data_IF_861120294878
#
_entry.id   IF_861120294878
#
_cell.length_a   1.000
_cell.length_b   1.000
_cell.length_c   1.000
_cell.angle_alpha   90.00
_cell.angle_beta   90.00
_cell.angle_gamma   90.00
#
_symmetry.space_group_name_H-M   'P 1'
#
loop_
_entity.id
_entity.type
_entity.pdbx_description
1 polymer ?
#
# COMPACT_ATOMS: atom_id res chain seq x y z
N UNK A 1 7.21 -2.81 2.79
CA UNK A 1 8.14 -3.67 2.94
C UNK A 1 8.23 -3.85 5.10
N UNK A 2 7.37 -2.47 5.44
CA UNK A 2 7.50 -2.60 6.84
C UNK A 2 9.17 -2.35 7.27
N UNK A 3 9.41 -1.79 8.52
CA UNK A 3 10.43 -1.79 8.90
C UNK A 3 11.18 -3.07 8.97
N UNK A 4 12.27 -2.59 8.84
CA UNK A 4 14.24 -3.61 8.63
C UNK A 4 13.62 -4.92 9.75
N UNK A 5 13.33 -4.72 10.91
CA UNK A 5 12.88 -5.82 11.96
C UNK A 5 11.71 -6.59 11.53
N UNK A 6 10.88 -6.30 10.09
CA UNK A 6 9.49 -6.74 9.73
C UNK A 6 9.97 -7.83 8.82
N UNK A 7 10.74 -7.12 8.04
CA UNK A 7 11.58 -8.54 6.91
C UNK A 7 11.62 -9.99 7.02
N UNK A 8 11.87 -10.44 8.76
CA UNK A 8 11.72 -12.11 8.86
C UNK A 8 10.73 -12.68 8.63
N UNK A 9 9.32 -11.63 9.45
CA UNK A 9 8.06 -12.06 8.97
C UNK A 9 7.42 -12.48 7.56
N UNK A 10 7.74 -11.46 6.51
CA UNK A 10 8.03 -11.48 5.14
C UNK A 10 8.28 -12.07 4.30
N UNK A 11 9.95 -12.76 4.79
CA UNK A 11 10.56 -13.67 4.26
C UNK A 11 10.23 -14.96 4.84
N UNK A 12 9.71 -15.12 5.62
CA UNK A 12 9.31 -16.40 6.41
C UNK A 12 7.89 -16.97 5.43
N UNK A 13 6.62 -15.70 5.29
CA UNK A 13 5.80 -15.76 4.72
C UNK A 13 6.35 -16.47 3.28
N UNK A 14 6.89 -15.65 2.48
CA UNK A 14 7.32 -16.06 0.93
C UNK A 14 8.37 -17.56 1.38
N UNK A 15 8.64 -17.83 2.30
CA UNK A 15 9.02 -19.29 1.92
C UNK A 15 7.99 -20.26 2.17
N UNK A 16 6.66 -19.81 3.83
CA UNK A 16 5.99 -20.71 3.57
C UNK A 16 4.96 -21.03 2.40
N UNK A 17 4.60 -20.34 1.24
CA UNK A 17 4.09 -20.09 0.24
C UNK A 17 4.82 -20.36 -0.76
N UNK A 18 6.45 -20.58 -0.60
CA UNK A 18 6.96 -21.18 -2.09
C UNK A 18 7.35 -20.15 -3.05
N UNK A 19 7.27 -18.98 -2.38
CA UNK A 19 7.39 -17.80 -3.36
C UNK A 19 9.14 -17.26 -3.14
N UNK A 20 9.77 -17.29 -4.57
CA UNK A 20 11.58 -16.94 -4.73
C UNK A 20 11.13 -15.75 -5.74
N UNK A 21 9.97 -15.07 -6.33
CA UNK A 21 9.92 -14.66 -7.41
C UNK A 21 8.47 -13.34 -7.30
N UNK A 22 8.99 -11.77 -7.72
CA UNK A 22 8.07 -11.17 -7.86
C UNK A 22 7.84 -10.70 -9.35
N UNK A 23 7.15 -10.26 -9.83
CA UNK A 23 6.96 -9.70 -11.25
C UNK A 23 6.85 -8.11 -10.48
N UNK A 24 6.56 -7.69 -9.59
CA UNK A 24 6.39 -6.39 -9.25
C UNK A 24 6.47 -6.01 -7.79
N UNK A 25 6.92 -5.32 -7.64
CA UNK A 25 7.45 -4.84 -6.00
C UNK A 25 7.10 -3.08 -6.46
N UNK A 26 6.01 -2.72 -5.55
CA UNK A 26 5.47 -1.24 -5.31
C UNK A 26 5.73 -0.61 -4.51
N UNK A 27 6.58 0.05 -4.39
CA UNK A 27 6.84 1.09 -2.71
C UNK A 27 5.82 2.63 -3.13
N UNK A 28 5.30 2.49 -1.68
CA UNK A 28 4.11 3.35 -1.62
C UNK A 28 4.93 5.12 -1.48
N UNK A 29 6.46 5.02 -0.71
CA UNK A 29 7.01 6.33 -0.17
C UNK A 29 8.16 5.41 0.61
N UNK A 30 8.75 6.92 0.23
CA UNK A 30 10.31 6.18 1.07
C UNK A 30 10.89 6.02 2.83
N UNK A 31 9.84 6.08 3.82
CA UNK A 31 10.00 5.99 5.18
C UNK A 31 10.07 4.46 4.91
N UNK A 32 11.15 4.72 6.34
CA UNK A 32 11.79 3.30 6.86
C UNK A 32 10.59 2.17 7.45
N UNK A 33 9.86 2.46 7.53
CA UNK A 33 8.37 1.40 7.97
C UNK A 33 7.74 1.14 6.79
N UNK A 34 8.13 1.85 5.88
CA UNK A 34 7.64 0.58 4.21
C UNK A 34 8.71 0.22 3.11
N UNK A 35 9.90 0.96 3.36
CA UNK A 35 10.99 0.68 2.84
C UNK A 35 11.90 0.05 3.53
N UNK A 36 12.15 -0.20 5.28
CA UNK A 36 12.96 -0.56 5.46
C UNK A 36 13.47 -2.45 5.52
N UNK A 37 12.65 -2.58 5.35
CA UNK A 37 12.84 -4.13 5.44
C UNK A 37 12.67 -4.94 3.68
N UNK A 38 12.54 -3.27 2.55
CA UNK A 38 12.45 -4.26 1.28
C UNK A 38 14.10 -4.61 0.60
N UNK A 39 15.20 -4.38 1.41
CA UNK A 39 16.53 -4.83 0.93
C UNK A 39 16.94 -6.23 1.12
N UNK A 40 16.53 -6.72 2.67
CA UNK A 40 16.41 -7.73 3.29
C UNK A 40 15.55 -8.80 2.30
N UNK A 41 14.05 -8.21 2.10
CA UNK A 41 13.24 -9.67 0.97
C UNK A 41 13.64 -9.20 -0.15
N UNK A 42 14.62 -8.43 -0.97
CA UNK A 42 15.28 -8.95 -1.99
C UNK A 42 16.37 -9.79 -2.48
N UNK A 43 17.26 -9.37 -0.99
CA UNK A 43 18.05 -9.98 -0.76
C UNK A 43 17.56 -11.71 -0.72
N UNK A 44 16.77 -12.08 -0.11
CA UNK A 44 15.85 -13.29 -0.17
C UNK A 44 15.52 -13.83 -1.14
N UNK A 45 14.96 -12.67 -2.17
CA UNK A 45 14.22 -13.86 -3.51
C UNK A 45 15.31 -13.96 -4.35
N UNK A 46 16.54 -12.77 -4.67
CA UNK A 46 17.79 -13.37 -5.30
C UNK A 46 18.34 -14.82 -5.08
N UNK A 47 18.67 -14.78 -3.77
CA UNK A 47 20.04 -15.78 -3.36
C UNK A 47 19.01 -16.95 -3.18
N UNK A 48 17.76 -16.97 -3.51
CA UNK A 48 16.79 -18.38 -3.57
C UNK A 48 16.59 -18.92 -5.10
N UNK A 49 17.15 -18.19 -6.08
CA UNK A 49 17.73 -18.47 -7.64
C UNK A 49 16.22 -17.44 -8.09
N UNK A 50 15.42 -16.91 -7.54
CA UNK A 50 14.14 -15.95 -7.89
C UNK A 50 14.88 -14.49 -8.42
N UNK A 51 14.04 -13.42 -7.84
CA UNK A 51 14.28 -12.14 -8.31
C UNK A 51 12.83 -11.31 -7.74
N UNK A 52 13.30 -9.75 -8.61
CA UNK A 52 12.53 -8.85 -8.93
C UNK A 52 12.23 -8.77 -10.46
N UNK A 53 11.21 -8.59 -11.01
CA UNK A 53 11.08 -8.56 -12.33
C UNK A 53 11.22 -6.88 -12.53
N UNK A 54 10.38 -5.87 -11.85
CA UNK A 54 9.64 -4.65 -11.67
C UNK A 54 9.52 -3.77 -10.63
N UNK A 55 10.13 -3.19 -10.33
CA UNK A 55 9.91 -1.56 -8.81
C UNK A 55 9.33 -0.60 -9.61
N UNK A 56 7.73 -0.43 -8.36
CA UNK A 56 7.32 0.93 -9.09
C UNK A 56 7.45 2.13 -8.00
N UNK A 57 7.53 2.99 -8.11
CA UNK A 57 7.88 4.23 -6.72
C UNK A 57 7.92 5.09 -7.59
N UNK A 58 7.25 6.28 -6.73
CA UNK A 58 7.31 7.85 -7.33
C UNK A 58 8.56 8.22 -6.87
N UNK A 59 9.49 9.44 -7.61
CA UNK A 59 10.86 9.61 -7.71
C UNK A 59 11.30 10.56 -6.42
N UNK A 60 10.32 10.83 -5.66
CA UNK A 60 11.04 11.39 -4.01
C UNK A 60 11.55 10.05 -3.46
N UNK A 61 13.25 10.61 -3.45
CA UNK A 61 14.31 10.06 -2.14
C UNK A 61 13.54 11.10 -0.72
N UNK A 62 12.94 9.83 0.04
CA UNK A 62 13.32 10.63 1.95
C UNK A 62 14.58 10.35 2.36
N UNK A 63 15.03 11.04 3.46
CA UNK A 63 16.14 10.41 4.26
C UNK A 63 16.16 9.10 4.89
N UNK A 64 15.74 7.93 4.38
CA UNK A 64 15.93 6.73 4.17
C UNK A 64 17.23 6.22 4.29
N UNK A 65 17.78 5.71 4.79
CA UNK A 65 18.87 5.27 4.28
C UNK A 65 18.70 3.82 3.26
N UNK A 66 18.16 3.06 3.58
CA UNK A 66 17.67 2.10 3.49
C UNK A 66 16.84 1.77 1.56
N UNK A 67 16.24 3.10 1.60
CA UNK A 67 15.35 3.06 0.38
C UNK A 67 16.44 3.35 -0.64
N UNK A 68 17.89 3.62 -0.59
CA UNK A 68 18.91 4.01 -1.79
C UNK A 68 19.29 2.83 -2.03
N UNK A 69 20.18 1.96 -1.07
CA UNK A 69 20.66 0.56 -0.94
C UNK A 69 19.78 -0.42 -1.30
N UNK A 70 18.24 -0.45 -1.61
CA UNK A 70 17.43 -0.96 -1.98
C UNK A 70 17.52 -0.96 -3.60
N UNK A 71 17.29 0.14 -3.84
CA UNK A 71 17.17 0.90 -5.27
C UNK A 71 18.61 -0.16 -6.16
N UNK A 72 19.56 0.92 -5.31
CA UNK A 72 21.04 -0.05 -5.58
C UNK A 72 20.88 -1.40 -6.33
N UNK A 73 20.47 -2.00 -4.88
CA UNK A 73 20.81 -3.85 -5.17
C UNK A 73 19.90 -4.32 -6.32
N UNK A 74 18.66 -3.65 -6.51
CA UNK A 74 17.69 -3.83 -7.55
C UNK A 74 18.18 -3.71 -8.96
N UNK A 75 18.97 -2.63 -8.94
CA UNK A 75 19.71 -2.04 -10.56
C UNK A 75 20.57 -3.29 -10.68
N UNK A 76 21.82 -3.73 -9.88
CA UNK A 76 22.50 -4.13 -9.78
C UNK A 76 22.40 -5.79 -10.14
N UNK A 77 20.90 -6.04 -9.99
CA UNK A 77 20.38 -7.38 -10.21
C UNK A 77 19.84 -7.35 -11.46
N UNK A 78 19.44 -6.14 -12.15
CA UNK A 78 18.70 -6.62 -13.00
C UNK A 78 17.41 -6.21 -13.43
N UNK A 79 16.81 -5.54 -11.87
CA UNK A 79 15.61 -5.26 -11.54
C UNK A 79 15.55 -4.12 -12.73
N UNK A 80 14.11 -3.57 -13.20
CA UNK A 80 13.38 -2.53 -13.75
C UNK A 80 13.11 -1.35 -13.08
N UNK A 81 13.72 -0.41 -12.69
CA UNK A 81 12.91 0.65 -11.16
C UNK A 81 12.27 1.57 -11.95
N UNK A 82 11.10 1.51 -12.01
CA UNK A 82 9.88 3.16 -12.73
C UNK A 82 10.29 4.01 -11.81
N UNK A 83 10.90 4.74 -11.72
CA UNK A 83 10.77 6.00 -10.54
C UNK A 83 9.95 6.62 -10.77
N UNK A 84 9.10 6.77 -11.77
CA UNK A 84 8.05 8.30 -12.37
C UNK A 84 6.50 7.59 -11.88
N UNK A 85 6.54 6.58 -11.17
CA UNK A 85 4.91 6.35 -10.99
C UNK A 85 4.08 7.46 -10.50
N UNK A 86 3.60 8.83 -11.51
CA UNK A 86 2.43 9.53 -10.73
C UNK A 86 1.39 9.69 -11.45
N UNK A 87 0.37 10.40 -10.87
CA UNK A 87 -0.92 10.50 -11.23
C UNK A 87 -1.56 9.88 -12.96
N UNK A 88 -2.23 9.36 -13.13
CA UNK A 88 -2.75 8.87 -14.31
C UNK A 88 -1.55 7.41 -15.23
N UNK A 89 -1.08 7.12 -14.44
CA UNK A 89 -0.07 6.06 -15.26
C UNK A 89 -0.43 4.70 -14.79
N UNK A 90 -0.57 4.05 -15.79
CA UNK A 90 -1.28 2.48 -15.69
C UNK A 90 -0.80 1.70 -16.24
N UNK A 91 -1.11 0.42 -15.72
CA UNK A 91 -0.66 -0.90 -16.12
C UNK A 91 -1.19 -1.99 -15.61
N UNK A 92 -0.79 -3.06 -16.61
CA UNK A 92 -1.79 -4.00 -16.52
C UNK A 92 -1.09 -5.65 -15.41
N UNK A 93 -1.73 -6.66 -14.92
CA UNK A 93 -1.00 -7.52 -14.28
C UNK A 93 -2.13 -8.93 -15.09
N UNK A 94 -2.09 -9.42 -16.03
CA UNK A 94 -2.96 -10.62 -16.53
C UNK A 94 -4.07 -9.61 -17.14
N UNK A 95 -5.65 -9.92 -15.94
CA UNK A 95 -6.60 -9.10 -15.97
C UNK A 95 -6.80 -7.85 -15.19
N UNK A 96 -6.20 -7.60 -13.82
CA UNK A 96 -5.65 -6.64 -13.42
C UNK A 96 -5.66 -5.11 -13.88
N UNK A 97 -6.40 -4.44 -13.90
CA UNK A 97 -6.01 -2.86 -14.27
C UNK A 97 -5.45 -2.16 -12.68
N UNK A 98 -3.98 -1.69 -13.04
CA UNK A 98 -3.59 -0.87 -11.70
C UNK A 98 -3.59 0.48 -12.14
N UNK A 99 -4.07 1.71 -11.84
CA UNK A 99 -4.16 3.47 -11.79
C UNK A 99 -3.72 3.80 -10.68
N UNK A 100 -2.69 5.00 -10.99
CA UNK A 100 -1.94 5.72 -10.03
C UNK A 100 -2.74 7.12 -9.87
N UNK A 101 -3.30 7.57 -8.94
CA UNK A 101 -3.99 8.47 -8.96
C UNK A 101 -3.18 9.93 -8.12
N UNK A 102 -2.28 9.51 -7.59
CA UNK A 102 -1.04 10.31 -6.90
C UNK A 102 0.49 9.39 -6.72
N UNK A 103 1.45 10.36 -6.62
CA UNK A 103 1.52 11.61 -6.38
C UNK A 103 1.38 12.76 -8.01
N UNK A 104 1.32 13.73 -7.89
CA UNK A 104 1.58 14.98 -9.63
C UNK A 104 2.73 15.40 -9.43
N UNK A 105 3.43 15.66 -10.62
CA UNK A 105 4.64 16.63 -10.48
C UNK A 105 5.26 17.41 -9.23
N UNK A 106 3.88 18.07 -9.55
CA UNK A 106 4.03 19.47 -8.47
C UNK A 106 3.09 18.70 -6.88
N UNK A 107 2.69 17.67 -6.70
CA UNK A 107 2.93 17.25 -5.44
C UNK A 107 4.40 16.88 -4.80
N UNK A 108 4.95 16.38 -5.78
CA UNK A 108 6.61 15.86 -5.43
C UNK A 108 7.25 17.22 -5.48
N UNK A 109 6.95 18.32 -6.53
CA UNK A 109 8.03 19.53 -6.32
C UNK A 109 7.74 20.38 -4.54
N UNK A 110 6.41 20.60 -4.32
CA UNK A 110 6.09 20.79 -3.06
C UNK A 110 6.58 19.59 -1.54
N UNK A 111 7.14 18.49 -1.78
CA UNK A 111 7.44 17.80 -0.64
C UNK A 111 8.58 18.51 -0.21
N UNK A 112 8.97 18.89 1.04
CA UNK A 112 10.05 19.67 1.58
C UNK A 112 10.66 18.46 2.18
N UNK A 113 10.98 17.27 2.80
CA UNK A 113 11.18 16.15 3.34
C UNK A 113 10.87 16.41 5.09
N UNK A 114 9.93 16.81 4.87
CA UNK A 114 9.28 16.38 6.45
C UNK A 114 8.01 15.25 6.47
N UNK A 115 8.18 14.70 7.48
CA UNK A 115 7.33 13.32 7.65
C UNK A 115 5.96 13.59 7.02
N UNK A 116 4.91 14.47 7.35
CA UNK A 116 3.91 14.95 6.65
C UNK A 116 4.04 15.02 4.74
N UNK A 117 4.94 15.90 4.66
CA UNK A 117 5.26 15.91 3.43
C UNK A 117 5.64 14.63 2.56
N UNK A 118 6.54 13.72 3.09
CA UNK A 118 6.82 12.28 2.02
C UNK A 118 5.21 11.48 2.38
N UNK A 119 5.01 11.75 3.44
CA UNK A 119 3.71 10.73 3.48
C UNK A 119 2.80 11.33 2.57
N UNK A 120 2.51 12.63 2.65
CA UNK A 120 1.35 12.69 1.40
C UNK A 120 2.11 13.03 -0.43
N UNK A 121 2.92 12.72 -0.57
CA UNK A 121 3.43 11.84 -1.81
C UNK A 121 3.53 10.56 -1.95
N UNK A 122 3.12 9.82 -1.26
CA UNK A 122 2.40 8.41 -1.33
C UNK A 122 2.13 8.12 -2.21
N UNK A 123 2.19 6.85 -3.28
CA UNK A 123 1.15 6.51 -4.54
C UNK A 123 -0.05 6.07 -3.68
N UNK A 124 -0.94 6.79 -4.27
CA UNK A 124 -2.12 6.31 -4.24
C UNK A 124 -2.55 5.41 -5.40
N UNK A 125 -3.09 4.00 -5.55
CA UNK A 125 -3.14 2.96 -6.63
C UNK A 125 -4.69 2.35 -5.71
N UNK A 126 -5.19 2.13 -7.53
CA UNK A 126 -6.71 1.20 -7.59
C UNK A 126 -6.53 0.43 -8.25
N UNK A 127 -6.88 -0.98 -7.74
CA UNK A 127 -6.89 -2.42 -8.77
C UNK A 127 -8.09 -2.65 -9.11
N UNK A 128 -8.14 -3.10 -9.72
CA UNK A 128 -9.32 -3.18 -10.64
C UNK A 128 -9.77 -4.40 -11.23
N UNK A 129 -10.16 -5.70 -10.74
CA UNK A 129 -10.46 -7.31 -11.71
C UNK A 129 -11.86 -7.40 -11.47
N UNK A 130 -12.47 -6.89 -12.68
CA UNK A 130 -13.80 -7.45 -13.55
C UNK A 130 -14.24 -6.17 -12.23
N UNK A 131 -14.99 -6.85 -11.88
CA UNK A 131 -16.25 -5.98 -10.66
C UNK A 131 -15.68 -5.19 -9.43
N UNK A 132 -14.64 -6.20 -9.13
CA UNK A 132 -13.99 -6.23 -7.28
C UNK A 132 -12.41 -4.86 -7.70
N UNK A 133 -13.10 -4.24 -6.63
CA UNK A 133 -11.73 -2.88 -6.45
C UNK A 133 -10.99 -2.85 -5.15
N UNK A 134 -10.21 -2.88 -5.53
CA UNK A 134 -9.04 -2.93 -4.39
C UNK A 134 -8.25 -1.03 -4.00
N UNK A 135 -8.24 -0.62 -2.80
CA UNK A 135 -7.81 0.63 -2.93
C UNK A 135 -6.09 0.85 -2.09
N UNK A 136 -5.22 1.65 -1.99
CA UNK A 136 -4.26 1.90 -1.09
C UNK A 136 -3.81 2.80 -1.39
N UNK A 137 -2.84 4.02 -0.53
CA UNK A 137 -2.93 5.32 -0.68
C UNK A 137 -1.80 5.30 0.04
N UNK A 138 -1.07 4.69 0.74
CA UNK A 138 0.22 4.51 1.14
C UNK A 138 -0.25 5.08 2.93
N UNK A 139 0.85 6.08 3.10
CA UNK A 139 0.27 7.06 4.32
C UNK A 139 0.06 8.23 4.13
N UNK A 140 -1.12 8.61 2.93
CA UNK A 140 -1.32 9.95 3.08
C UNK A 140 -2.14 10.58 4.09
N UNK A 141 -2.51 11.69 4.38
CA UNK A 141 -2.83 12.89 5.84
C UNK A 141 -4.28 12.92 4.79
N UNK A 142 -5.07 13.31 6.00
CA UNK A 142 -6.59 14.11 5.71
C UNK A 142 -6.54 15.19 4.57
N UNK A 143 -5.81 16.13 4.88
CA UNK A 143 -5.51 17.22 3.68
C UNK A 143 -5.58 16.73 2.66
N UNK A 144 -4.69 15.69 2.26
CA UNK A 144 -4.56 14.93 0.70
C UNK A 144 -5.41 14.67 0.31
N UNK A 145 -6.07 13.53 1.03
CA UNK A 145 -7.49 12.75 0.85
C UNK A 145 -8.26 13.37 0.28
N UNK A 146 -8.78 15.00 1.24
CA UNK A 146 -9.68 15.76 0.79
C UNK A 146 -9.38 16.23 -0.37
N UNK A 147 -8.46 16.54 -0.87
CA UNK A 147 -7.87 17.34 -2.13
C UNK A 147 -7.94 15.81 -3.71
N UNK A 148 -7.88 14.84 -3.00
CA UNK A 148 -7.98 13.76 -4.14
C UNK A 148 -9.53 13.13 -3.83
N UNK A 149 -10.12 13.36 -2.99
CA UNK A 149 -11.41 12.61 -3.04
C UNK A 149 -12.57 14.10 -3.58
N UNK A 150 -12.27 15.28 -3.51
CA UNK A 150 -12.51 16.24 -4.58
C UNK A 150 -12.31 16.24 -6.08
N UNK A 151 -10.81 16.14 -6.20
CA UNK A 151 -10.83 15.78 -7.48
C UNK A 151 -11.21 14.53 -8.16
N UNK A 152 -11.13 13.01 -8.00
CA UNK A 152 -11.32 12.25 -8.52
C UNK A 152 -13.40 11.91 -8.19
N UNK A 153 -13.62 11.42 -6.87
CA UNK A 153 -14.94 11.47 -6.63
C UNK A 153 -14.79 10.33 -6.65
N UNK A 154 -16.17 9.90 -7.53
CA UNK A 154 -16.52 8.35 -7.79
C UNK A 154 -15.88 7.64 -8.47
N UNK A 155 -14.23 7.85 -8.94
CA UNK A 155 -13.36 6.98 -9.42
C UNK A 155 -12.19 6.31 -8.40
N UNK A 156 -12.32 7.28 -6.85
CA UNK A 156 -11.74 6.34 -6.21
C UNK A 156 -12.85 5.21 -5.20
N UNK A 157 -13.92 5.10 -5.83
CA UNK A 157 -15.25 3.78 -5.38
C UNK A 157 -14.37 2.53 -5.41
N UNK A 158 -14.13 1.80 -3.93
CA UNK A 158 -13.78 0.65 -3.98
C UNK A 158 -13.93 -0.14 -2.83
N UNK A 159 -14.17 -1.76 -3.28
CA UNK A 159 -14.51 -2.44 -2.35
C UNK A 159 -14.20 -3.10 -1.11
N UNK A 160 -12.68 -2.76 -1.26
CA UNK A 160 -11.80 -2.98 -0.20
C UNK A 160 -10.94 -1.73 0.02
N UNK A 161 -10.58 -1.19 0.99
CA UNK A 161 -9.09 -0.56 1.35
C UNK A 161 -8.52 -0.80 2.09
N UNK A 162 -7.15 -0.73 1.87
CA UNK A 162 -6.46 0.16 3.19
C UNK A 162 -6.20 1.07 3.54
N UNK A 163 -6.79 1.34 4.93
CA UNK A 163 -6.68 2.24 5.61
C UNK A 163 -5.08 3.24 5.30
N UNK A 164 -5.51 4.58 4.80
CA UNK A 164 -4.21 5.36 5.31
C UNK A 164 -3.56 5.25 6.37
N UNK A 165 -2.14 5.75 6.42
CA UNK A 165 -0.75 5.99 7.82
C UNK A 165 -1.29 4.89 8.60
N UNK A 166 -1.38 3.56 8.33
CA UNK A 166 -1.83 2.40 9.46
C UNK A 166 -2.96 2.65 10.01
N UNK A 167 -4.29 3.44 9.69
CA UNK A 167 -5.42 3.62 10.77
C UNK A 167 -5.01 4.73 11.15
N UNK A 168 -4.01 5.93 11.30
CA UNK A 168 -4.00 6.85 12.73
C UNK A 168 -4.83 7.80 11.98
N UNK A 169 -4.95 8.85 13.59
CA UNK A 169 -5.87 9.75 13.73
C UNK A 169 -5.71 10.93 12.80
N UNK A 170 -4.45 10.89 11.71
CA UNK A 170 -3.79 11.89 10.96
C UNK A 170 -4.46 11.72 9.61
N UNK A 171 -5.51 10.70 9.33
CA UNK A 171 -5.65 9.98 7.85
C UNK A 171 -6.96 9.27 8.36
N UNK A 172 -7.59 8.97 7.12
CA UNK A 172 -8.74 8.38 6.57
C UNK A 172 -10.43 9.04 7.18
N UNK A 173 -9.90 10.45 6.78
CA UNK A 173 -11.12 11.63 6.88
C UNK A 173 -12.49 11.20 6.80
N UNK A 174 -13.26 11.60 7.27
CA UNK A 174 -14.80 11.42 6.61
C UNK A 174 -15.00 11.57 4.76
N UNK A 175 -15.34 13.03 5.07
CA UNK A 175 -14.84 12.97 3.24
C UNK A 175 -14.15 11.35 2.47
N UNK A 176 -13.22 11.18 2.86
CA UNK A 176 -13.07 10.34 2.15
C UNK A 176 -13.16 9.37 2.39
N UNK A 177 -13.84 8.52 3.77
CA UNK A 177 -14.75 7.90 3.89
C UNK A 177 -16.15 7.01 2.83
N UNK A 178 -16.40 8.74 2.86
CA UNK A 178 -17.57 8.68 2.40
C UNK A 178 -17.51 9.02 0.63
N UNK A 179 -15.91 9.43 0.10
CA UNK A 179 -15.95 9.24 -1.55
C UNK A 179 -15.26 8.07 -2.04
N UNK A 180 -14.66 6.56 -1.20
CA UNK A 180 -14.56 5.52 -1.17
C UNK A 180 -15.60 5.13 -1.31
N UNK A 181 -16.27 4.97 -0.19
CA UNK A 181 -17.51 4.05 0.15
C UNK A 181 -17.27 2.51 0.47
N UNK A 182 -16.11 2.20 0.96
CA UNK A 182 -15.56 1.07 1.12
C UNK A 182 -16.51 -0.25 2.17
N UNK A 183 -17.29 -1.79 1.30
CA UNK A 183 -17.18 -2.49 2.19
C UNK A 183 -16.35 -3.56 3.17
N UNK A 184 -15.16 -3.37 2.83
CA UNK A 184 -14.00 -3.62 3.95
C UNK A 184 -12.97 -2.52 4.39
N UNK A 185 -12.55 -2.18 5.23
CA UNK A 185 -11.60 -1.60 5.36
C UNK A 185 -10.20 -2.54 6.51
N UNK A 186 -8.82 -2.70 5.65
CA UNK A 186 -8.05 -3.54 6.07
C UNK A 186 -6.69 -2.44 6.63
N UNK A 187 -6.43 -2.53 8.25
CA UNK A 187 -5.33 -1.90 8.91
C UNK A 187 -4.23 -2.73 8.81
N UNK A 188 -3.35 -1.98 8.64
CA UNK A 188 -1.94 -2.65 9.45
C UNK A 188 -1.19 -2.42 10.42
N UNK A 189 -2.64 -1.57 11.08
CA UNK A 189 -1.86 -1.06 12.45
C UNK A 189 -1.28 -2.42 13.88
N UNK A 190 -0.41 -2.01 15.12
CA UNK A 190 0.35 -3.12 16.01
C UNK A 190 -0.95 -2.73 16.32
N UNK A 191 -2.14 -2.51 16.41
CA UNK A 191 -3.57 -2.84 17.20
C UNK A 191 -5.17 -2.67 16.95
N UNK A 192 -5.87 -2.08 17.05
CA UNK A 192 -7.16 -1.71 16.31
C UNK A 192 -6.85 -0.49 15.70
N UNK A 193 -5.90 0.42 15.79
CA UNK A 193 -5.20 1.47 15.08
C UNK A 193 -6.23 2.61 15.52
N UNK A 194 -6.83 3.17 14.99
CA UNK A 194 -7.20 4.15 15.93
C UNK A 194 -9.17 3.82 15.92
N UNK A 195 -9.15 3.91 16.73
CA UNK A 195 -11.20 3.34 17.66
C UNK A 195 -11.86 4.59 16.98
N UNK A 196 -11.71 5.64 16.55
CA UNK A 196 -13.02 6.37 15.68
C UNK A 196 -13.13 5.37 14.57
N UNK A 197 -12.04 5.49 13.97
CA UNK A 197 -12.18 4.66 12.49
C UNK A 197 -12.85 3.36 12.41
N UNK A 198 -12.66 3.10 13.38
CA UNK A 198 -13.26 1.20 13.56
C UNK A 198 -14.55 1.76 14.39
N UNK A 199 -15.00 2.74 15.18
CA UNK A 199 -16.71 2.95 15.33
C UNK A 199 -16.99 3.05 14.03
N UNK A 200 -16.35 4.05 13.65
CA UNK A 200 -17.09 4.42 12.02
C UNK A 200 -17.67 3.35 10.73
N UNK A 201 -16.35 2.56 10.94
CA UNK A 201 -16.97 1.10 10.35
C UNK A 201 -18.06 0.02 10.85
N UNK A 202 -17.95 0.24 12.22
CA UNK A 202 -18.99 -0.33 12.82
C UNK A 202 -20.64 0.63 12.54
N UNK A 203 -20.41 1.65 12.73
CA UNK A 203 -21.82 2.40 12.36
C UNK A 203 -22.31 2.23 10.85
N UNK A 204 -21.05 2.12 10.07
CA UNK A 204 -21.70 2.09 8.68
C UNK A 204 -21.71 0.89 8.14
N UNK A 205 -21.32 -0.18 8.74
CA UNK A 205 -21.93 -1.48 8.29
C UNK A 205 -20.43 -1.75 8.33
N UNK A 206 -19.29 -0.96 7.60
CA UNK A 206 -18.38 -1.64 7.13
C UNK A 206 -17.41 -3.06 7.97
N UNK A 207 -16.93 -3.65 7.09
CA UNK A 207 -15.78 -4.69 7.55
C UNK A 207 -14.55 -4.01 8.12
N UNK A 208 -14.11 -4.18 9.20
CA UNK A 208 -13.04 -3.60 9.88
C UNK A 208 -12.27 -4.93 10.37
N UNK A 209 -10.78 -5.22 9.65
CA UNK A 209 -9.79 -5.82 9.70
C UNK A 209 -8.87 -5.17 9.92
N UNK A 210 -8.09 -5.62 11.15
CA UNK A 210 -6.79 -5.27 11.79
C UNK A 210 -5.40 -6.26 11.77
N UNK A 211 -4.47 -6.60 11.37
CA UNK A 211 -3.22 -7.10 10.99
C UNK A 211 -2.99 -7.29 12.82
N UNK A 212 -2.46 -6.36 13.68
CA UNK A 212 -2.19 -6.25 14.85
C UNK A 212 -2.76 -7.09 15.96
N UNK A 213 -4.20 -7.44 15.50
CA UNK A 213 -5.09 -8.47 16.30
C UNK A 213 -5.28 -9.81 15.22
N UNK A 214 -5.55 -9.62 14.41
CA UNK A 214 -5.68 -10.59 13.73
C UNK A 214 -4.91 -11.89 12.58
N UNK A 215 -3.66 -11.15 12.87
CA UNK A 215 -2.44 -11.39 12.22
C UNK A 215 -2.26 -11.44 10.84
N UNK A 216 -1.98 -12.48 9.92
CA UNK A 216 -1.93 -12.32 8.91
C UNK A 216 -2.98 -11.88 8.23
N UNK A 217 -3.60 -11.25 7.23
CA UNK A 217 -4.81 -10.74 6.42
C UNK A 217 -4.59 -11.16 4.62
N UNK A 218 -5.01 -12.06 4.84
CA UNK A 218 -5.38 -12.34 2.73
C UNK A 218 -6.34 -11.89 2.30
N UNK A 219 -6.53 -11.02 1.80
CA UNK A 219 -7.34 -10.39 0.03
C UNK A 219 -7.01 -11.07 -0.90
N UNK A 220 -8.29 -12.09 -1.59
CA UNK A 220 -8.69 -12.55 -2.45
C UNK A 220 -9.39 -12.00 -3.39
N UNK A 221 -9.17 -11.35 -4.89
CA UNK A 221 -10.01 -10.93 -5.68
C UNK A 221 -10.36 -12.12 -6.45
N UNK A 222 -11.41 -11.59 -6.98
CA UNK A 222 -11.93 -12.59 -8.40
C UNK A 222 -12.60 -11.02 -9.08
N UNK A 223 -13.19 -11.54 -10.82
CA UNK A 223 -13.83 -10.95 -11.58
C UNK A 223 -15.17 -10.31 -10.79
N UNK A 224 -15.60 -11.25 -10.09
CA UNK A 224 -17.10 -10.76 -9.27
C UNK A 224 -17.34 -10.61 -7.91
N UNK A 225 -16.08 -10.84 -6.96
CA UNK A 225 -16.33 -11.09 -5.88
C UNK A 225 -14.69 -10.86 -4.69
N UNK A 226 -14.74 -10.10 -3.95
CA UNK A 226 -13.43 -10.69 -2.61
C UNK A 226 -13.65 -11.62 -1.62
N UNK A 227 -12.67 -12.12 -1.12
CA UNK A 227 -12.76 -12.56 0.16
C UNK A 227 -11.75 -11.88 0.97
N UNK A 228 -11.45 -12.23 1.91
CA UNK A 228 -10.86 -11.53 3.32
C UNK A 228 -10.78 -12.67 4.17
N UNK A 229 -9.48 -13.12 4.23
CA UNK A 229 -9.39 -14.44 5.19
C UNK A 229 -8.03 -13.99 6.56
N UNK A 230 -8.18 -14.09 7.74
CA UNK A 230 -7.32 -13.74 9.15
C UNK A 230 -6.61 -14.92 9.09
N UNK A 231 -5.95 -15.04 9.98
CA UNK A 231 -4.97 -15.91 10.59
C UNK A 231 -5.76 -16.00 11.78
N UNK A 232 -6.59 -15.21 12.83
CA UNK A 232 -7.20 -15.51 13.90
C UNK A 232 -8.48 -14.75 13.48
N UNK A 233 -9.40 -15.24 14.09
CA UNK A 233 -10.57 -14.59 14.52
C UNK A 233 -11.31 -13.90 12.81
N UNK A 234 -12.53 -13.66 13.06
CA UNK A 234 -13.36 -12.66 11.77
C UNK A 234 -13.00 -11.47 11.91
N UNK A 235 -13.73 -10.48 11.10
CA UNK A 235 -13.77 -9.10 11.02
C UNK A 235 -14.29 -8.45 12.66
N UNK A 236 -13.28 -7.19 13.04
CA UNK A 236 -13.58 -6.59 14.36
C UNK A 236 -15.08 -5.89 14.00
#
# INVERSE_FOLDING_TARGET
AGYIACSAHIISLLEDLGLHHLDYFVLSHAHDDHAGGALAVAQYLYEHGGGIDACYRSSYIASSKQEPLFEEYLKQNGTHVYENVLAGYQWTVGDVRITAYHPTTEDLEKCVGNDESVNNVSILMKFVYGRSKYLTGGDLYIEMEEKLAEQYGDLLKADVMKSNHHGTYTSNGQKWLQTVQPNAIITDAEDIGNALLAEYAAEHGIKYYSAGIQGLILLRMSRIEYEIQCQTGDCL
#
